data_IF_632357202151
#
_entry.id   IF_632357202151
#
_cell.length_a   1.000
_cell.length_b   1.000
_cell.length_c   1.000
_cell.angle_alpha   90.00
_cell.angle_beta   90.00
_cell.angle_gamma   90.00
#
_symmetry.space_group_name_H-M   'P 1'
#
loop_
_entity.id
_entity.type
_entity.pdbx_description
1 polymer ?
#
# COMPACT_ATOMS: atom_id res chain seq x y z
N UNK A 1 -2.36 10.19 6.86
CA UNK A 1 -1.00 9.84 6.98
C UNK A 1 -0.67 9.24 8.24
N UNK A 2 -0.38 10.14 9.04
CA UNK A 2 0.33 10.28 10.14
C UNK A 2 -0.49 9.62 11.59
N UNK A 3 -1.89 9.72 11.70
CA UNK A 3 -3.13 8.56 11.97
C UNK A 3 -3.30 7.66 11.43
N UNK A 4 -2.82 6.77 10.34
CA UNK A 4 -2.54 5.89 9.94
C UNK A 4 -1.54 4.95 10.46
N UNK A 5 -0.54 5.62 10.69
CA UNK A 5 0.95 4.92 11.11
C UNK A 5 0.82 5.10 13.08
N UNK A 6 0.13 5.68 13.33
CA UNK A 6 -0.04 5.85 14.92
C UNK A 6 0.06 4.13 15.65
N UNK A 7 0.72 3.57 15.99
CA UNK A 7 0.43 2.80 17.06
C UNK A 7 -0.95 2.15 18.24
N UNK A 8 -0.98 3.65 18.24
CA UNK A 8 -2.60 3.91 19.13
C UNK A 8 -3.79 3.33 17.93
N UNK A 9 -3.75 3.77 16.78
CA UNK A 9 -5.12 3.35 16.43
C UNK A 9 -4.65 2.06 15.27
N UNK A 10 -4.04 1.30 16.22
CA UNK A 10 -4.40 -0.41 15.48
C UNK A 10 -5.42 -0.73 16.06
N UNK A 11 -5.49 -0.72 17.22
CA UNK A 11 -6.62 -1.12 18.12
C UNK A 11 -8.73 0.19 18.06
N UNK A 12 -9.50 -0.91 17.11
CA UNK A 12 -10.70 0.24 17.29
C UNK A 12 -10.88 1.65 16.59
N UNK A 13 -9.75 2.06 16.17
CA UNK A 13 -10.19 3.63 15.62
C UNK A 13 -10.24 3.04 13.94
N UNK A 14 -9.78 2.13 13.60
CA UNK A 14 -10.59 2.28 11.90
C UNK A 14 -10.78 1.08 12.11
N UNK A 15 -12.06 0.55 11.61
CA UNK A 15 -12.81 -0.52 11.00
C UNK A 15 -12.35 -0.86 9.44
N UNK A 16 -12.74 -1.91 9.33
CA UNK A 16 -12.67 -2.46 7.57
C UNK A 16 -14.26 -1.49 6.72
N UNK A 17 -15.09 -1.52 7.91
CA UNK A 17 -16.27 -0.71 7.00
C UNK A 17 -16.06 1.15 7.21
N UNK A 18 -15.23 1.44 7.01
CA UNK A 18 -15.00 2.79 6.91
C UNK A 18 -13.64 3.50 5.58
N UNK A 19 -14.30 3.54 4.96
CA UNK A 19 -14.14 4.95 3.86
C UNK A 19 -13.15 5.97 4.04
N UNK A 20 -12.35 5.83 3.11
CA UNK A 20 -11.39 7.13 3.80
C UNK A 20 -10.82 7.64 2.53
N UNK A 21 -10.12 8.99 2.64
CA UNK A 21 -9.69 9.17 1.63
C UNK A 21 -7.96 9.81 2.19
N UNK A 22 -6.78 9.28 1.79
CA UNK A 22 -5.52 9.38 2.17
C UNK A 22 -4.66 10.33 0.99
N UNK A 23 -3.77 11.16 1.45
CA UNK A 23 -3.01 11.90 0.24
C UNK A 23 -1.62 11.23 0.75
N UNK A 24 -0.79 10.88 -0.07
CA UNK A 24 0.65 10.87 0.19
C UNK A 24 1.55 10.67 -1.31
N UNK A 25 2.78 10.55 -0.90
CA UNK A 25 3.82 10.64 -2.20
C UNK A 25 4.19 9.49 -2.42
N UNK A 26 3.79 9.01 -3.28
CA UNK A 26 4.32 8.18 -3.61
C UNK A 26 5.68 7.63 -4.14
N UNK A 27 6.16 6.67 -2.69
CA UNK A 27 7.64 6.05 -2.60
C UNK A 27 7.89 5.21 -3.36
N UNK A 28 7.22 4.43 -4.03
CA UNK A 28 7.07 3.28 -4.92
C UNK A 28 6.14 2.39 -5.53
N UNK A 29 6.01 1.58 -6.45
CA UNK A 29 5.26 0.83 -6.89
C UNK A 29 5.60 -0.88 -6.73
N UNK A 30 5.26 -1.69 -5.73
CA UNK A 30 5.81 -2.79 -6.09
C UNK A 30 4.67 -4.01 -6.63
N UNK A 31 5.41 -5.07 -7.12
CA UNK A 31 4.26 -6.15 -7.22
C UNK A 31 4.04 -6.52 -5.57
N UNK A 32 2.43 -6.98 -6.24
CA UNK A 32 1.52 -7.75 -5.01
C UNK A 32 2.06 -9.10 -4.45
N UNK A 33 1.46 -9.86 -3.34
CA UNK A 33 1.74 -10.76 -3.55
C UNK A 33 1.40 -12.34 -4.00
N UNK A 34 1.88 -13.27 -4.38
CA UNK A 34 1.18 -14.32 -5.30
C UNK A 34 0.15 -15.07 -4.39
N UNK A 35 -1.00 -14.61 -4.75
CA UNK A 35 -2.09 -15.74 -3.77
C UNK A 35 -2.25 -14.78 -2.87
N UNK A 36 -2.66 -13.67 -2.52
CA UNK A 36 -3.08 -12.81 -1.64
C UNK A 36 -4.98 -13.32 -0.65
N UNK A 37 -4.96 -13.07 0.31
CA UNK A 37 -5.85 -13.68 0.86
C UNK A 37 -7.50 -12.89 0.09
N UNK A 38 -7.19 -11.90 0.13
CA UNK A 38 -8.41 -10.85 -0.86
C UNK A 38 -8.97 -11.30 -1.70
N UNK A 39 -8.04 -12.12 -2.36
CA UNK A 39 -8.12 -12.60 -3.92
C UNK A 39 -8.47 -13.91 -3.72
N UNK A 40 -8.82 -14.44 -2.62
CA UNK A 40 -9.00 -16.05 -2.77
C UNK A 40 -7.84 -16.71 -2.94
N UNK A 41 -6.51 -16.38 -2.75
CA UNK A 41 -5.56 -17.01 -3.02
C UNK A 41 -5.36 -17.39 -4.41
N UNK A 42 -6.26 -17.05 -5.67
CA UNK A 42 -6.28 -17.29 -7.00
C UNK A 42 -4.88 -16.61 -8.18
N UNK A 43 -4.31 -17.18 -8.23
CA UNK A 43 -3.04 -17.36 -9.04
C UNK A 43 -2.94 -16.18 -10.24
N UNK A 44 -4.52 -16.04 -10.59
CA UNK A 44 -4.36 -15.32 -11.88
C UNK A 44 -5.27 -13.65 -11.65
N UNK A 45 -5.35 -13.43 -10.44
CA UNK A 45 -5.58 -12.19 -9.42
C UNK A 45 -4.11 -11.56 -8.61
N UNK A 46 -3.81 -10.31 -9.10
CA UNK A 46 -2.85 -10.06 -8.28
C UNK A 46 -3.23 -8.16 -7.91
N UNK A 47 -3.31 -7.78 -6.87
CA UNK A 47 -3.30 -6.88 -6.52
C UNK A 47 -1.74 -5.75 -6.94
N UNK A 48 -2.07 -4.40 -7.34
CA UNK A 48 -0.74 -3.58 -7.12
C UNK A 48 -0.60 -2.69 -5.66
N UNK A 49 0.81 -2.86 -4.99
CA UNK A 49 0.49 -2.18 -4.05
C UNK A 49 1.63 -1.30 -4.45
N UNK A 50 1.07 0.05 -4.49
CA UNK A 50 1.56 1.64 -4.04
C UNK A 50 2.10 1.79 -2.26
N UNK A 51 3.27 2.07 -2.24
CA UNK A 51 3.51 2.63 -1.41
C UNK A 51 3.84 4.60 -1.17
N UNK A 52 2.93 4.67 -0.38
CA UNK A 52 2.88 6.19 0.13
C UNK A 52 3.57 6.72 1.10
N UNK A 53 4.65 7.67 1.81
CA UNK A 53 4.73 8.52 2.82
C UNK A 53 4.26 9.91 3.10
N UNK A 54 4.50 10.65 3.73
CA UNK A 54 3.82 11.68 4.33
C UNK A 54 4.54 12.53 3.55
N UNK A 55 5.58 12.58 3.64
CA UNK A 55 6.86 13.62 3.03
C UNK A 55 7.67 12.76 2.25
N UNK A 56 7.88 13.69 0.72
CA UNK A 56 9.14 12.68 0.29
C UNK A 56 10.50 12.54 0.99
N UNK A 57 11.15 12.78 1.55
CA UNK A 57 12.35 12.94 2.27
C UNK A 57 12.42 11.36 2.99
N UNK A 58 10.88 10.77 3.30
CA UNK A 58 10.63 9.55 3.99
C UNK A 58 10.49 8.36 2.53
N UNK A 59 11.08 8.84 1.32
CA UNK A 59 10.71 8.02 0.54
C UNK A 59 11.76 6.61 0.13
N UNK A 60 12.46 7.13 1.02
CA UNK A 60 13.76 6.11 1.29
C UNK A 60 13.59 4.91 2.35
N UNK A 61 12.62 5.43 3.39
CA UNK A 61 12.02 4.48 4.72
C UNK A 61 11.15 3.68 4.93
N UNK A 62 11.55 2.19 4.56
CA UNK A 62 10.54 1.33 4.46
C UNK A 62 9.61 1.90 5.97
N UNK A 63 9.84 1.98 6.53
CA UNK A 63 9.09 2.26 8.44
C UNK A 63 8.25 3.10 8.23
N UNK A 64 8.41 3.71 7.30
CA UNK A 64 7.09 4.99 6.85
C UNK A 64 6.06 4.85 5.74
N UNK A 65 6.00 3.23 5.35
CA UNK A 65 5.21 3.10 4.07
C UNK A 65 4.22 2.70 4.60
N UNK A 66 2.86 3.45 4.10
CA UNK A 66 1.52 3.28 4.10
C UNK A 66 1.08 2.49 2.73
N UNK A 67 0.54 1.32 3.10
CA UNK A 67 0.08 0.47 1.92
C UNK A 67 -1.47 1.27 0.86
N UNK A 68 -1.55 1.18 -0.04
CA UNK A 68 -2.88 1.18 -0.62
C UNK A 68 -2.62 0.55 -2.23
N UNK A 69 -4.00 -0.12 -2.50
CA UNK A 69 -3.75 -1.33 -3.50
C UNK A 69 -4.95 -0.74 -4.15
N UNK A 70 -4.49 -0.99 -5.85
CA UNK A 70 -5.28 -1.44 -7.06
C UNK A 70 -5.33 -2.82 -7.25
N UNK A 71 -6.66 -2.86 -6.49
CA UNK A 71 -7.62 -4.46 -6.89
C UNK A 71 -7.64 -4.59 -8.03
N UNK A 72 -7.85 -5.39 -8.68
CA UNK A 72 -7.57 -5.93 -10.31
C UNK A 72 -8.92 -5.75 -10.53
N UNK A 73 -10.48 -5.28 -10.26
CA UNK A 73 -11.54 -5.17 -10.07
C UNK A 73 -11.90 -3.70 -10.76
N UNK A 74 -10.92 -2.67 -9.72
CA UNK A 74 -11.13 -1.52 -10.11
C UNK A 74 -10.27 -1.25 -11.26
N UNK A 75 -8.96 -2.21 -11.51
CA UNK A 75 -8.07 -1.50 -12.65
C UNK A 75 -8.79 -1.05 -14.23
N UNK A 76 -9.10 -1.59 -14.48
CA UNK A 76 -10.70 -0.83 -15.75
C UNK A 76 -11.14 0.21 -15.60
N UNK A 77 -11.48 0.51 -14.34
CA UNK A 77 -12.29 1.65 -13.62
C UNK A 77 -11.17 2.92 -13.62
N UNK A 78 -9.64 2.75 -14.05
CA UNK A 78 -8.81 3.57 -13.64
C UNK A 78 -8.18 3.54 -14.87
N UNK A 79 -8.81 3.12 -15.96
CA UNK A 79 -8.30 2.80 -17.13
C UNK A 79 -7.48 1.82 -17.35
N UNK A 80 -6.52 0.99 -16.82
CA UNK A 80 -5.36 -0.02 -17.25
C UNK A 80 -5.51 -0.82 -17.72
N UNK A 81 -4.78 -1.09 -18.39
CA UNK A 81 -4.79 -2.48 -19.52
C UNK A 81 -4.13 -3.65 -18.45
N UNK A 82 -5.39 -4.60 -17.74
CA UNK A 82 -5.14 -5.59 -17.27
C UNK A 82 -4.71 -7.00 -17.67
N UNK A 83 -4.62 -6.68 -19.09
CA UNK A 83 -4.12 -8.15 -19.73
C UNK A 83 -2.90 -8.74 -19.47
N UNK A 84 -1.99 -8.07 -18.99
CA UNK A 84 -0.68 -8.47 -18.61
C UNK A 84 -0.08 -7.57 -17.30
N UNK A 85 -0.05 -8.08 -16.25
CA UNK A 85 -0.20 -7.64 -14.61
C UNK A 85 1.54 -7.00 -15.09
N UNK A 86 2.46 -7.06 -15.38
CA UNK A 86 3.35 -6.42 -15.23
C UNK A 86 3.77 -4.79 -16.39
N UNK A 87 3.07 -4.83 -17.22
CA UNK A 87 2.93 -4.27 -18.12
C UNK A 87 2.02 -3.05 -17.41
N UNK A 88 0.94 -3.82 -16.69
CA UNK A 88 -0.13 -2.65 -15.88
C UNK A 88 0.84 -2.01 -14.98
N UNK A 89 1.46 -2.46 -13.96
CA UNK A 89 2.07 -2.62 -12.64
C UNK A 89 3.20 -1.25 -13.15
N UNK A 90 3.48 -1.82 -14.63
CA UNK A 90 4.54 -0.84 -14.67
C UNK A 90 3.82 1.03 -15.26
N UNK A 91 2.70 0.66 -16.13
CA UNK A 91 1.93 1.74 -16.60
C UNK A 91 1.68 2.38 -15.23
N UNK A 92 1.07 1.85 -14.07
CA UNK A 92 0.54 2.57 -13.13
C UNK A 92 2.03 3.18 -11.84
N UNK A 93 3.11 2.99 -12.12
CA UNK A 93 4.07 2.99 -11.76
C UNK A 93 4.67 4.52 -12.22
N UNK A 94 4.48 4.36 -13.77
CA UNK A 94 5.03 5.57 -14.77
C UNK A 94 3.86 6.67 -14.55
N UNK A 95 2.61 6.70 -14.15
CA UNK A 95 1.82 7.28 -13.92
C UNK A 95 1.52 7.91 -12.86
N UNK A 96 1.90 7.03 -11.38
CA UNK A 96 2.12 7.89 -10.16
C UNK A 96 3.13 7.81 -9.50
N UNK A 97 4.40 7.14 -9.84
CA UNK A 97 5.73 7.37 -8.59
C UNK A 97 6.04 8.62 -8.67
N UNK A 98 6.60 8.92 -7.69
CA UNK A 98 7.42 10.47 -7.54
C UNK A 98 6.22 11.60 -6.98
N UNK A 99 4.69 11.53 -7.20
CA UNK A 99 3.93 12.21 -7.27
C UNK A 99 3.51 12.14 -5.90
N UNK A 100 2.46 13.63 -5.83
CA UNK A 100 1.40 13.53 -4.39
C UNK A 100 0.32 12.78 -5.24
N UNK A 101 -0.03 12.06 -4.47
CA UNK A 101 -1.33 11.54 -5.11
C UNK A 101 -2.80 11.60 -3.73
N UNK A 102 -3.61 11.51 -4.33
CA UNK A 102 -4.62 11.48 -2.80
C UNK A 102 -5.87 10.29 -3.15
N UNK A 103 -5.62 8.69 -2.66
CA UNK A 103 -6.67 8.31 -2.40
C UNK A 103 -8.21 8.24 -2.13
N UNK A 104 -8.50 7.51 -2.49
CA UNK A 104 -9.95 7.25 -1.44
C UNK A 104 -10.15 5.32 -1.86
N UNK A 105 -10.71 5.01 -0.86
CA UNK A 105 -11.51 3.49 -0.41
C UNK A 105 -11.38 3.12 0.62
N UNK A 106 -11.35 1.89 1.10
CA UNK A 106 -11.66 1.68 2.18
C UNK A 106 -10.33 1.12 2.87
N UNK A 107 -10.46 1.32 4.49
CA UNK A 107 -9.66 0.46 5.87
C UNK A 107 -9.46 -0.78 5.05
N UNK A 108 -8.70 -1.79 5.13
CA UNK A 108 -8.12 -2.89 5.37
C UNK A 108 -7.14 -2.77 6.51
N UNK A 109 -7.49 -3.79 7.44
CA UNK A 109 -6.23 -4.22 8.28
C UNK A 109 -5.65 -6.12 7.80
N UNK A 110 -4.91 -5.67 7.43
CA UNK A 110 -3.73 -6.92 6.70
C UNK A 110 -3.03 -7.32 8.08
N UNK A 111 -3.74 -8.38 8.90
CA UNK A 111 -3.35 -9.67 9.57
C UNK A 111 -2.13 -10.04 9.18
N UNK A 112 -1.90 -10.52 8.11
CA UNK A 112 -0.48 -11.81 7.88
C UNK A 112 0.40 -10.65 7.71
N UNK A 113 0.46 -9.30 7.73
CA UNK A 113 1.52 -8.11 7.39
C UNK A 113 1.61 -7.51 8.96
N UNK A 114 1.18 -7.68 9.85
CA UNK A 114 1.20 -7.26 11.76
C UNK A 114 2.65 -7.36 12.13
N UNK A 115 3.11 -8.56 11.61
CA UNK A 115 4.46 -8.83 12.26
C UNK A 115 5.24 -7.90 11.53
N UNK A 116 5.29 -7.84 9.97
CA UNK A 116 5.93 -6.96 9.62
C UNK A 116 5.45 -5.19 8.97
N UNK A 117 4.82 -4.88 10.11
CA UNK A 117 4.97 -3.23 10.13
C UNK A 117 5.61 -2.55 11.64
N UNK A 118 6.01 -1.77 11.50
CA UNK A 118 6.45 -0.72 12.69
C UNK A 118 5.56 -0.43 13.89
N UNK A 119 4.59 -0.36 13.07
CA UNK A 119 3.21 0.41 13.93
C UNK A 119 3.17 -1.01 15.55
N UNK A 120 3.34 -2.43 14.84
CA UNK A 120 2.96 -3.30 15.51
C UNK A 120 3.89 -4.74 16.17
N UNK A 121 4.73 -4.58 15.14
CA UNK A 121 6.36 -4.62 15.61
C UNK A 121 7.95 -3.99 15.68
N UNK A 122 7.58 -3.19 16.60
CA UNK A 122 8.37 -2.13 16.45
C UNK A 122 10.21 -2.22 16.40
N UNK A 123 10.26 -3.49 17.29
CA UNK A 123 11.77 -4.23 17.59
C UNK A 123 11.89 -4.91 16.76
N UNK A 124 11.07 -4.81 15.40
CA UNK A 124 11.95 -5.85 14.57
C UNK A 124 12.81 -4.70 13.84
N UNK A 125 13.75 -5.19 13.12
CA UNK A 125 14.80 -4.70 12.46
C UNK A 125 13.94 -4.57 10.91
N UNK A 126 15.30 -3.49 10.38
CA UNK A 126 14.10 -3.25 8.83
C UNK A 126 14.44 -3.99 7.84
N UNK A 127 14.29 -4.39 6.86
CA UNK A 127 14.41 -5.58 6.13
C UNK A 127 15.29 -5.27 5.05
N UNK A 128 15.97 -5.77 4.58
CA UNK A 128 17.50 -5.66 3.63
C UNK A 128 16.79 -4.90 2.41
N UNK A 129 17.30 -3.98 1.38
CA UNK A 129 16.61 -3.50 0.30
C UNK A 129 17.21 -4.28 -0.55
N UNK A 130 17.53 -5.56 -1.23
CA UNK A 130 18.32 -6.45 -1.86
C UNK A 130 17.22 -7.36 -2.40
N UNK A 131 15.95 -6.65 -2.84
CA UNK A 131 14.93 -7.02 -3.97
C UNK A 131 14.43 -8.68 -3.62
N UNK A 132 14.84 -8.74 -2.48
CA UNK A 132 14.21 -10.78 -2.42
C UNK A 132 13.53 -10.26 -1.01
N UNK A 133 12.37 -11.24 -0.92
CA UNK A 133 11.58 -11.56 -0.26
C UNK A 133 11.95 -11.99 1.07
N UNK A 134 11.52 -11.45 2.11
CA UNK A 134 11.88 -11.14 3.90
C UNK A 134 10.83 -11.18 4.94
N UNK A 135 11.49 -12.17 5.62
CA UNK A 135 10.45 -12.44 6.71
C UNK A 135 11.29 -12.23 8.81
N UNK A 136 10.38 -11.58 9.05
CA UNK A 136 11.02 -11.21 10.67
C UNK A 136 11.32 -9.74 10.71
N UNK A 137 11.43 -9.06 9.69
CA UNK A 137 11.60 -7.69 9.57
C UNK A 137 10.38 -6.32 9.11
N UNK A 138 10.82 -5.42 9.46
CA UNK A 138 9.93 -4.11 9.33
C UNK A 138 9.89 -3.46 7.89
N UNK A 139 9.07 -3.74 6.71
CA UNK A 139 8.83 -3.13 5.63
C UNK A 139 8.14 -2.31 5.47
N UNK A 140 6.89 -2.30 6.32
CA UNK A 140 5.67 -0.84 5.94
C UNK A 140 5.75 -0.49 7.55
N UNK A 141 5.18 1.01 7.47
CA UNK A 141 4.75 1.51 8.89
C UNK A 141 3.74 0.55 9.94
N UNK A 142 2.55 0.37 9.09
CA UNK A 142 1.61 -0.31 9.67
C UNK A 142 0.75 -1.14 8.69
N UNK A 143 -0.05 -2.41 9.61
CA UNK A 143 -0.81 -3.29 8.72
C UNK A 143 -2.23 -2.47 8.21
N UNK A 144 -2.53 -1.50 8.59
CA UNK A 144 -3.38 -0.80 8.00
C UNK A 144 -3.39 -0.17 6.30
N UNK A 145 -4.58 -0.68 5.25
CA UNK A 145 -3.98 -0.54 4.44
C UNK A 145 -5.14 0.67 3.96
N UNK A 146 -5.37 1.29 2.24
CA UNK A 146 -6.25 1.53 1.62
C UNK A 146 -6.68 0.70 0.79
N UNK A 147 -7.58 -0.12 0.80
CA UNK A 147 -7.62 -1.25 -0.43
C UNK A 147 -9.34 -1.99 0.47
N UNK A 148 -10.08 -1.82 -1.07
CA UNK A 148 -9.73 -1.59 -2.35
C UNK A 148 -9.49 0.12 -2.33
N UNK A 149 -8.30 0.49 -3.08
CA UNK A 149 -9.03 2.01 -3.39
C UNK A 149 -9.67 2.01 -4.76
N UNK A 150 -10.77 2.54 -4.56
CA UNK A 150 -12.33 2.99 -5.04
C UNK A 150 -12.17 4.17 -6.34
N UNK A 151 -11.01 5.39 -5.85
CA UNK A 151 -10.87 6.70 -7.09
C UNK A 151 -9.47 6.74 -6.45
N UNK A 152 -8.27 7.66 -7.23
CA UNK A 152 -7.38 8.32 -7.17
C UNK A 152 -7.29 9.51 -7.72
N UNK A 153 -6.45 10.45 -7.69
CA UNK A 153 -6.11 12.02 -8.38
C UNK A 153 -4.56 12.27 -7.88
N UNK A 154 -4.02 12.20 -9.12
CA UNK A 154 -2.93 12.65 -8.97
C UNK A 154 -2.96 14.43 -8.13
N UNK A 155 -2.26 15.13 -7.17
CA UNK A 155 -2.25 16.22 -6.99
C UNK A 155 -0.96 16.95 -6.71
N UNK A 156 -1.41 18.59 -5.91
CA UNK A 156 -0.28 19.26 -5.68
C UNK A 156 0.11 18.77 -4.46
N UNK A 157 1.37 18.86 -4.50
CA UNK A 157 2.01 18.61 -2.90
C UNK A 157 1.30 19.39 -1.84
N UNK A 158 1.12 19.18 -0.64
CA UNK A 158 1.55 20.30 0.36
C UNK A 158 2.14 21.06 0.36
#
# INVERSE_FOLDING_TARGET
>A
MQEIRDPANNTGKFTPSKQVSVTGYVAGVDPGGLKETCNCKRADLRDVHINIVADPSEANDQTKYVVVEFTPRWEKRFSFDDSNYDAMRQAVEDKIKGKWVKFSGWMLFDYIHANASQSTSPNNPVCPKDGKLHTGCNWRATPWEVHPVTAYTVVAGP
#
